data_IF_150334952512
#
_entry.id   IF_150334952512
#
_cell.length_a   1.000
_cell.length_b   1.000
_cell.length_c   1.000
_cell.angle_alpha   90.00
_cell.angle_beta   90.00
_cell.angle_gamma   90.00
#
_symmetry.space_group_name_H-M   'P 1'
#
loop_
_entity.id
_entity.type
_entity.pdbx_description
1 polymer ?
#
# COMPACT_ATOMS: atom_id res chain seq x y z
N UNK A 1 -2.66 -7.46 -0.84
CA UNK A 1 -2.21 -8.56 -1.60
C UNK A 1 -0.99 -8.21 -2.43
N UNK A 2 -1.70 -7.27 -3.03
CA UNK A 2 -0.97 -7.19 -4.49
C UNK A 2 -0.35 -6.58 -4.16
N UNK A 3 0.23 -5.00 -3.61
CA UNK A 3 1.49 -4.62 -3.07
C UNK A 3 2.35 -5.26 -3.21
N UNK A 4 2.64 -6.28 -1.85
CA UNK A 4 3.36 -7.57 -1.95
C UNK A 4 4.09 -8.05 -3.02
N UNK A 5 2.99 -8.79 -3.79
CA UNK A 5 3.01 -8.97 -5.05
C UNK A 5 4.08 -8.82 -6.12
N UNK A 6 3.86 -7.47 -6.16
CA UNK A 6 4.67 -6.48 -7.17
C UNK A 6 5.79 -6.26 -6.46
N UNK A 7 6.00 -6.16 -5.08
CA UNK A 7 8.06 -6.04 -4.74
C UNK A 7 8.17 -7.82 -4.63
N UNK A 8 7.57 -8.33 -4.72
CA UNK A 8 8.18 -9.85 -4.70
C UNK A 8 8.66 -9.83 -6.06
N UNK A 9 7.79 -9.74 -7.22
CA UNK A 9 8.17 -10.17 -8.27
C UNK A 9 9.00 -9.40 -8.89
N UNK A 10 9.31 -7.52 -8.76
CA UNK A 10 10.62 -6.96 -8.94
C UNK A 10 12.03 -7.58 -8.28
N UNK A 11 11.67 -8.21 -6.90
CA UNK A 11 12.68 -8.54 -6.33
C UNK A 11 13.09 -10.12 -7.53
N UNK A 12 12.36 -10.55 -7.76
CA UNK A 12 12.95 -11.90 -8.50
C UNK A 12 13.44 -11.37 -9.89
N UNK A 13 13.04 -10.63 -10.81
CA UNK A 13 13.46 -10.24 -11.33
C UNK A 13 14.29 -9.26 -12.17
N UNK A 14 14.76 -8.96 -10.70
CA UNK A 14 16.56 -8.13 -10.52
C UNK A 14 15.42 -6.59 -10.87
N UNK A 15 14.13 -6.31 -11.20
CA UNK A 15 13.70 -5.31 -11.77
C UNK A 15 13.72 -4.07 -10.54
N UNK A 16 13.51 -2.81 -11.19
CA UNK A 16 13.26 -1.55 -10.22
C UNK A 16 11.47 -1.25 -9.64
N UNK A 17 11.10 -1.76 -8.71
CA UNK A 17 9.69 -1.31 -8.67
C UNK A 17 9.48 0.36 -7.95
N UNK A 18 9.26 0.95 -9.42
CA UNK A 18 9.19 2.17 -10.06
C UNK A 18 8.43 3.28 -8.75
N UNK A 19 7.19 2.80 -8.54
CA UNK A 19 6.02 3.42 -7.67
C UNK A 19 5.08 2.75 -7.44
N UNK A 20 3.77 3.46 -6.79
CA UNK A 20 2.86 2.92 -6.43
C UNK A 20 1.50 4.18 -6.99
N UNK A 21 0.29 3.84 -7.33
CA UNK A 21 -0.89 4.48 -7.83
C UNK A 21 -2.26 4.31 -6.97
N UNK A 22 -2.33 5.07 -5.97
CA UNK A 22 -3.50 5.03 -5.31
C UNK A 22 -4.70 5.50 -5.47
N UNK A 23 -5.71 5.39 -5.33
CA UNK A 23 -6.94 6.39 -5.36
C UNK A 23 -7.60 6.38 -3.76
N UNK A 24 -7.25 8.09 -2.96
CA UNK A 24 -7.17 8.03 -1.37
C UNK A 24 -7.82 9.27 -1.48
N UNK A 25 -8.02 9.70 -0.22
CA UNK A 25 -8.77 10.98 0.12
C UNK A 25 -7.94 10.88 2.12
N UNK A 26 -7.86 12.46 2.12
CA UNK A 26 -7.74 12.71 3.56
C UNK A 26 -8.82 12.68 4.07
N UNK A 27 -10.58 12.32 3.27
CA UNK A 27 -11.16 12.47 4.90
C UNK A 27 -11.85 11.27 5.49
N UNK A 28 -12.35 11.25 6.26
CA UNK A 28 -12.58 9.92 7.02
C UNK A 28 -13.64 9.47 6.41
N UNK A 29 -13.82 8.59 5.41
CA UNK A 29 -14.27 7.51 4.52
C UNK A 29 -14.52 6.36 4.74
N UNK A 30 -15.75 5.96 4.47
CA UNK A 30 -15.69 4.14 4.69
C UNK A 30 -15.98 3.65 3.54
N UNK A 31 -15.22 3.81 2.77
CA UNK A 31 -15.57 3.23 1.04
C UNK A 31 -14.85 1.86 0.70
N UNK A 32 -13.30 1.67 1.55
CA UNK A 32 -12.67 0.48 1.47
C UNK A 32 -12.71 -0.18 2.54
N UNK A 33 -12.99 -1.77 2.82
CA UNK A 33 -13.14 -2.45 3.66
C UNK A 33 -11.49 -2.96 4.46
N UNK A 34 -11.82 -3.35 5.28
CA UNK A 34 -10.75 -3.08 6.11
C UNK A 34 -9.50 -2.29 6.79
N UNK A 35 -8.48 -2.52 6.81
CA UNK A 35 -7.38 -1.44 7.60
C UNK A 35 -7.36 -1.72 8.76
N UNK A 36 -6.50 -1.38 9.54
CA UNK A 36 -6.25 -0.99 11.04
C UNK A 36 -7.98 -0.86 11.82
N UNK A 37 -8.47 -0.39 11.48
CA UNK A 37 -10.22 0.22 11.85
C UNK A 37 -11.23 -0.63 11.53
N UNK A 38 -10.84 -1.96 10.56
CA UNK A 38 -11.30 -2.90 10.47
C UNK A 38 -12.89 -2.38 10.35
N UNK A 39 -12.71 -1.50 9.22
CA UNK A 39 -14.24 -1.21 8.12
C UNK A 39 -14.99 -2.76 7.71
N UNK A 40 -16.05 -3.06 8.34
CA UNK A 40 -17.02 -3.86 7.57
C UNK A 40 -17.65 -3.71 5.98
N UNK A 41 -18.26 -4.68 5.58
CA UNK A 41 -19.00 -4.12 4.60
C UNK A 41 -20.20 -3.26 5.03
N UNK A 42 -21.13 -3.31 5.98
CA UNK A 42 -21.82 -3.04 6.57
C UNK A 42 -21.90 -1.26 6.75
N UNK A 43 -20.61 -1.04 7.90
CA UNK A 43 -19.86 0.16 7.53
C UNK A 43 -19.79 1.34 6.03
N UNK A 44 -20.18 0.25 5.27
CA UNK A 44 -19.92 0.95 3.83
C UNK A 44 -21.21 2.23 3.55
N UNK A 45 -22.06 1.57 4.04
CA UNK A 45 -23.01 2.41 4.03
C UNK A 45 -23.10 4.20 4.54
N UNK A 46 -22.22 4.00 5.71
CA UNK A 46 -22.04 5.28 6.45
C UNK A 46 -21.63 6.49 5.95
N UNK A 47 -20.07 6.19 5.21
CA UNK A 47 -19.92 7.72 4.22
C UNK A 47 -19.31 7.04 3.26
N UNK A 48 -19.92 6.25 2.36
CA UNK A 48 -19.54 6.27 0.56
C UNK A 48 -19.92 7.24 0.38
N UNK A 49 -19.08 8.66 -0.19
CA UNK A 49 -19.53 9.81 -1.06
C UNK A 49 -18.99 10.17 -2.04
N UNK A 50 -18.44 8.75 -2.65
CA UNK A 50 -17.92 8.74 -4.14
C UNK A 50 -19.06 8.38 -4.97
N UNK A 51 -19.31 8.58 -6.03
CA UNK A 51 -19.97 7.59 -7.26
C UNK A 51 -19.16 7.07 -8.34
N UNK A 52 -17.50 7.28 -7.85
CA UNK A 52 -16.71 6.64 -8.22
C UNK A 52 -16.35 5.27 -7.82
N UNK A 53 -15.09 4.30 -8.05
CA UNK A 53 -14.65 3.67 -7.56
C UNK A 53 -14.20 3.93 -5.88
N UNK A 54 -14.26 3.28 -4.74
CA UNK A 54 -14.13 3.22 -3.86
C UNK A 54 -12.27 3.84 -2.94
N UNK A 55 -12.20 5.07 -2.32
CA UNK A 55 -11.04 5.15 -2.18
C UNK A 55 -10.68 4.91 -0.98
N UNK A 56 -9.34 4.98 -0.22
CA UNK A 56 -8.39 4.77 0.76
C UNK A 56 -8.66 5.77 1.88
N UNK A 57 -9.25 6.35 3.10
CA UNK A 57 -9.18 6.79 3.73
C UNK A 57 -8.08 6.84 3.89
N UNK A 58 -7.70 8.29 4.95
CA UNK A 58 -6.03 8.64 5.62
C UNK A 58 -5.97 7.83 6.29
N UNK A 59 -6.32 6.63 7.24
CA UNK A 59 -5.55 5.82 7.86
C UNK A 59 -4.74 4.15 7.02
N UNK A 60 -6.08 4.09 6.44
CA UNK A 60 -5.71 2.90 5.35
C UNK A 60 -4.77 3.87 4.00
N UNK A 61 -4.17 4.97 4.21
CA UNK A 61 -3.60 5.30 3.15
C UNK A 61 -1.63 5.09 3.71
N UNK A 62 -2.26 5.94 5.49
CA UNK A 62 -0.84 6.17 6.07
C UNK A 62 -0.37 4.79 6.32
N UNK A 63 -1.85 3.34 6.41
CA UNK A 63 -0.86 1.64 6.98
C UNK A 63 -0.37 1.75 5.78
N UNK A 64 -0.60 1.94 4.58
CA UNK A 64 0.17 1.47 3.25
C UNK A 64 1.81 1.92 2.78
N UNK A 65 1.64 3.37 3.36
CA UNK A 65 2.87 4.28 3.01
C UNK A 65 3.76 3.38 4.19
N UNK A 66 3.74 2.74 5.15
CA UNK A 66 4.28 2.47 6.31
C UNK A 66 5.07 1.36 5.44
N UNK A 67 3.90 -0.07 5.00
CA UNK A 67 4.03 -1.25 4.07
C UNK A 67 5.25 -0.86 2.65
N UNK A 68 5.00 0.20 2.44
CA UNK A 68 5.89 0.64 1.56
C UNK A 68 7.33 0.85 1.64
N UNK A 69 7.22 1.73 2.60
CA UNK A 69 8.35 2.20 3.12
C UNK A 69 9.55 1.15 4.19
N UNK A 70 9.07 -0.05 4.78
CA UNK A 70 9.09 -1.07 4.83
C UNK A 70 9.94 -2.03 3.78
N UNK A 71 9.37 -2.37 2.78
CA UNK A 71 9.75 -3.06 1.68
C UNK A 71 10.70 -2.33 0.75
N UNK A 72 10.55 -0.90 0.54
CA UNK A 72 12.07 -0.19 0.02
C UNK A 72 13.28 -0.07 0.63
N UNK A 73 12.84 -0.05 2.58
CA UNK A 73 14.05 -0.39 3.12
C UNK A 73 14.71 -1.44 3.08
N UNK A 74 14.18 -2.54 3.19
CA UNK A 74 14.51 -3.73 3.18
C UNK A 74 15.58 -4.23 2.05
N UNK A 75 15.08 -3.60 0.92
CA UNK A 75 15.31 -3.76 -0.62
C UNK A 75 17.05 -3.00 -0.40
N UNK A 76 16.75 -1.37 0.34
CA UNK A 76 17.86 -0.88 0.06
C UNK A 76 18.80 -1.66 0.95
N UNK A 77 19.11 -2.53 2.07
CA UNK A 77 19.78 -3.07 3.06
C UNK A 77 20.78 -4.25 2.09
N UNK A 78 19.59 -4.79 1.64
CA UNK A 78 20.02 -6.46 0.53
C UNK A 78 20.93 -5.95 -0.58
N UNK A 79 20.44 -5.14 -1.14
CA UNK A 79 20.92 -4.44 -2.31
C UNK A 79 22.28 -4.13 -1.70
N UNK A 80 22.30 -3.15 -0.88
CA UNK A 80 23.47 -2.16 -0.23
C UNK A 80 24.81 -3.46 0.33
N UNK A 81 24.60 -4.33 0.74
CA UNK A 81 25.06 -5.46 1.51
C UNK A 81 26.12 -6.17 0.59
N UNK A 82 24.93 -6.74 -0.74
CA UNK A 82 25.30 -7.58 -1.76
C UNK A 82 26.48 -6.92 -2.86
N UNK A 83 26.34 -5.03 -3.03
CA UNK A 83 27.29 -4.38 -3.42
C UNK A 83 28.84 -4.50 -2.46
N UNK A 84 29.15 -4.73 -1.47
CA UNK A 84 29.79 -4.95 -0.76
C UNK A 84 30.69 -6.28 -0.62
N UNK A 85 29.80 -7.23 -1.88
CA UNK A 85 30.79 -8.73 -1.39
C UNK A 85 31.13 -9.05 -2.87
N UNK A 86 31.30 -8.01 -3.72
CA UNK A 86 31.69 -7.88 -5.25
C UNK A 86 32.79 -7.15 -5.46
#
# INVERSE_FOLDING_TARGET
AEIRAFFDVHEQEGSHPGGVHLEMTGQNVTECVGGSKAITYDDLSSRYHTNCDPRLNASQSLELAFLIAEKLRKRRIVFGLGSLLN
#
